data_IF_706702483594
#
_entry.id   IF_706702483594
#
_cell.length_a   1.000
_cell.length_b   1.000
_cell.length_c   1.000
_cell.angle_alpha   90.00
_cell.angle_beta   90.00
_cell.angle_gamma   90.00
#
_symmetry.space_group_name_H-M   'P 1'
#
loop_
_entity.id
_entity.type
_entity.pdbx_description
1 polymer ?
#
# COMPACT_ATOMS: atom_id res chain seq x y z
N UNK A 1 4.77 20.84 -7.64
CA UNK A 1 5.71 20.30 -8.55
C UNK A 1 5.84 19.00 -7.83
N UNK A 2 5.65 17.50 -8.58
CA UNK A 2 5.70 16.25 -7.75
C UNK A 2 7.64 16.01 -7.57
N UNK A 3 7.62 15.89 -6.63
CA UNK A 3 9.15 15.29 -6.12
C UNK A 3 9.61 14.15 -6.51
N UNK A 4 10.25 14.40 -7.69
CA UNK A 4 10.81 12.89 -8.15
C UNK A 4 11.95 12.23 -7.36
N UNK A 5 12.76 11.32 -7.62
CA UNK A 5 14.13 10.62 -7.84
C UNK A 5 14.87 11.60 -8.18
N UNK A 6 16.07 11.75 -7.56
CA UNK A 6 16.84 12.09 -7.77
C UNK A 6 17.73 12.40 -9.18
N UNK A 7 17.36 10.94 -10.07
CA UNK A 7 17.57 10.95 -11.35
C UNK A 7 17.10 11.63 -12.24
N UNK A 8 16.09 11.90 -12.41
CA UNK A 8 14.90 12.72 -12.86
C UNK A 8 14.47 14.46 -12.90
N UNK A 9 14.64 14.81 -14.14
CA UNK A 9 14.26 16.04 -14.20
C UNK A 9 12.45 16.94 -14.66
N UNK A 10 12.41 15.73 -15.39
CA UNK A 10 10.96 15.96 -15.54
C UNK A 10 10.04 14.33 -15.32
N UNK A 11 9.00 14.76 -15.29
CA UNK A 11 7.85 13.57 -15.29
C UNK A 11 7.67 12.18 -15.87
N UNK A 12 7.82 13.07 -17.71
CA UNK A 12 7.61 11.86 -18.70
C UNK A 12 8.65 11.00 -18.54
N UNK A 13 10.20 11.50 -18.29
CA UNK A 13 11.40 10.67 -18.73
C UNK A 13 11.14 9.67 -17.31
N UNK A 14 10.75 9.93 -16.38
CA UNK A 14 10.26 9.10 -15.27
C UNK A 14 9.17 7.96 -15.47
N UNK A 15 8.28 8.36 -16.05
CA UNK A 15 7.36 7.86 -16.58
C UNK A 15 7.47 6.52 -17.53
N UNK A 16 8.56 7.08 -18.54
CA UNK A 16 9.06 6.10 -19.23
C UNK A 16 10.25 4.79 -18.60
N UNK A 17 10.70 5.47 -17.88
CA UNK A 17 11.75 4.35 -16.64
C UNK A 17 10.84 3.80 -15.86
N UNK A 18 9.85 4.31 -15.27
CA UNK A 18 9.27 3.35 -14.24
C UNK A 18 8.43 2.36 -14.97
N UNK A 19 7.45 2.54 -16.38
CA UNK A 19 7.11 1.44 -16.97
C UNK A 19 7.67 1.17 -17.27
N UNK A 20 8.95 1.18 -18.43
CA UNK A 20 10.03 0.13 -18.09
C UNK A 20 10.42 -1.22 -17.92
N UNK A 21 10.59 -0.10 -16.12
CA UNK A 21 10.88 -1.17 -15.29
C UNK A 21 9.86 -2.24 -14.86
N UNK A 22 8.59 -1.39 -14.93
CA UNK A 22 7.88 -2.59 -14.30
C UNK A 22 7.44 -3.51 -15.82
N UNK A 23 7.70 -3.81 -16.58
CA UNK A 23 7.47 -4.47 -18.22
C UNK A 23 8.94 -5.18 -18.47
N UNK A 24 9.84 -5.33 -17.28
CA UNK A 24 11.04 -5.93 -17.46
C UNK A 24 10.64 -7.72 -16.78
N UNK A 25 10.68 -8.53 -17.77
CA UNK A 25 10.36 -9.89 -17.37
C UNK A 25 10.73 -10.35 -16.19
N UNK A 26 11.57 -9.82 -15.05
CA UNK A 26 11.72 -10.55 -14.23
C UNK A 26 11.15 -9.69 -12.97
N UNK A 27 10.62 -8.51 -13.08
CA UNK A 27 9.48 -7.75 -12.69
C UNK A 27 8.35 -8.49 -12.62
N UNK A 28 8.05 -8.76 -13.93
CA UNK A 28 6.40 -9.38 -14.09
C UNK A 28 6.68 -10.65 -13.34
N UNK A 29 7.85 -11.59 -13.26
CA UNK A 29 8.14 -12.21 -12.51
C UNK A 29 8.12 -12.73 -11.16
N UNK A 30 8.29 -11.93 -10.56
CA UNK A 30 8.77 -11.69 -8.88
C UNK A 30 7.13 -11.16 -8.96
N UNK A 31 6.16 -10.03 -9.56
CA UNK A 31 5.31 -9.54 -8.87
C UNK A 31 3.92 -10.02 -9.63
N UNK A 32 4.00 -11.12 -10.72
CA UNK A 32 2.88 -11.34 -10.89
C UNK A 32 2.94 -13.17 -11.75
N UNK A 33 3.69 -13.05 -12.49
CA UNK A 33 3.86 -14.46 -13.35
C UNK A 33 3.45 -15.65 -12.47
N UNK A 34 4.23 -16.02 -11.26
CA UNK A 34 4.87 -16.82 -10.28
C UNK A 34 4.12 -16.56 -8.94
N UNK A 35 2.84 -16.43 -8.62
CA UNK A 35 2.87 -15.69 -7.08
C UNK A 35 3.81 -17.21 -6.31
N UNK A 36 4.02 -16.47 -4.62
CA UNK A 36 4.70 -17.05 -4.09
C UNK A 36 4.75 -18.43 -3.49
N UNK A 37 2.93 -18.32 -3.13
CA UNK A 37 2.55 -19.93 -3.05
C UNK A 37 3.00 -20.76 -4.01
N UNK A 38 2.47 -20.83 -5.27
CA UNK A 38 2.78 -21.58 -6.16
C UNK A 38 4.51 -21.66 -6.60
N UNK A 39 5.45 -21.40 -5.75
CA UNK A 39 6.31 -21.51 -6.22
C UNK A 39 7.18 -23.02 -6.54
N UNK A 40 6.85 -23.72 -5.69
CA UNK A 40 7.39 -24.79 -5.87
C UNK A 40 6.03 -25.75 -7.13
N UNK A 41 5.12 -25.17 -7.78
CA UNK A 41 4.53 -25.24 -8.58
C UNK A 41 4.99 -25.70 -9.90
N UNK A 42 5.85 -24.01 -10.46
CA UNK A 42 6.20 -23.38 -11.37
C UNK A 42 8.10 -23.61 -11.27
N UNK A 43 8.28 -23.67 -10.30
CA UNK A 43 10.19 -23.74 -9.90
C UNK A 43 10.86 -22.37 -10.37
N UNK A 44 10.03 -21.59 -9.48
CA UNK A 44 10.25 -20.03 -9.22
C UNK A 44 11.55 -19.76 -9.41
N UNK A 45 11.95 -20.41 -8.53
CA UNK A 45 13.29 -20.54 -8.16
C UNK A 45 14.12 -20.69 -9.19
N UNK A 46 13.83 -21.28 -9.87
CA UNK A 46 15.21 -21.82 -11.08
C UNK A 46 14.59 -20.47 -12.35
N UNK A 47 13.69 -20.08 -11.83
CA UNK A 47 13.41 -19.15 -13.51
C UNK A 47 14.20 -18.27 -12.81
N UNK A 48 14.81 -17.90 -11.82
CA UNK A 48 15.12 -16.74 -11.12
C UNK A 48 16.90 -16.14 -12.03
N UNK A 49 17.09 -15.54 -12.25
CA UNK A 49 19.15 -15.42 -13.17
C UNK A 49 20.01 -16.24 -11.91
N UNK A 50 20.71 -17.45 -12.60
CA UNK A 50 21.18 -18.40 -12.23
C UNK A 50 21.88 -17.70 -11.27
N UNK A 51 23.27 -17.04 -11.44
CA UNK A 51 24.10 -16.36 -10.63
C UNK A 51 23.69 -15.76 -9.55
N UNK A 52 22.23 -15.44 -9.36
CA UNK A 52 21.68 -14.69 -8.17
C UNK A 52 21.18 -16.28 -7.03
N UNK A 53 20.74 -17.07 -7.40
CA UNK A 53 20.53 -18.16 -6.78
C UNK A 53 21.78 -19.16 -6.45
N UNK A 54 23.14 -18.66 -7.23
CA UNK A 54 23.89 -19.87 -7.08
C UNK A 54 24.45 -18.86 -5.44
N UNK A 55 24.75 -17.10 -5.71
CA UNK A 55 25.05 -16.69 -4.55
C UNK A 55 24.09 -17.06 -3.38
N UNK A 56 23.29 -16.64 -3.49
CA UNK A 56 22.03 -16.94 -2.27
C UNK A 56 22.02 -18.48 -1.90
N UNK A 57 22.32 -19.61 -2.63
CA UNK A 57 22.55 -20.95 -2.26
C UNK A 57 24.05 -21.35 -1.15
N UNK A 58 24.89 -20.02 -1.59
CA UNK A 58 26.25 -20.02 -0.69
C UNK A 58 26.31 -19.23 0.96
N UNK A 59 24.79 -18.91 1.04
CA UNK A 59 24.69 -17.62 2.07
C UNK A 59 24.28 -19.26 2.89
N UNK A 60 24.80 -19.13 4.38
CA UNK A 60 24.38 -20.15 5.56
C UNK A 60 23.39 -20.24 6.02
N UNK A 61 22.53 -18.92 6.08
CA UNK A 61 21.41 -18.64 6.64
C UNK A 61 20.67 -17.11 5.85
N UNK A 62 19.58 -18.24 5.10
CA UNK A 62 18.89 -17.26 4.12
C UNK A 62 18.22 -15.78 4.58
N UNK A 63 18.14 -15.43 6.30
CA UNK A 63 17.69 -14.37 6.81
C UNK A 63 18.89 -13.20 6.94
N UNK A 64 20.16 -13.69 6.15
CA UNK A 64 21.18 -12.83 6.10
C UNK A 64 20.73 -12.08 4.52
N UNK A 65 20.20 -12.88 3.44
CA UNK A 65 20.13 -12.84 1.92
C UNK A 65 18.96 -11.42 2.35
N UNK A 66 17.58 -12.15 2.95
CA UNK A 66 16.76 -11.01 3.29
C UNK A 66 16.68 -9.81 3.41
N UNK A 67 17.77 -9.76 4.65
CA UNK A 67 18.42 -8.67 5.43
C UNK A 67 19.01 -8.08 4.17
N UNK A 68 19.88 -8.25 3.58
CA UNK A 68 20.81 -7.64 2.48
C UNK A 68 19.81 -6.62 1.84
N UNK A 69 18.96 -7.69 0.95
CA UNK A 69 17.83 -7.31 -0.13
C UNK A 69 17.19 -5.91 0.75
N UNK A 70 16.75 -6.20 1.87
CA UNK A 70 16.19 -5.20 2.45
C UNK A 70 16.97 -4.12 2.45
N UNK A 71 17.77 -3.98 3.00
CA UNK A 71 18.50 -2.93 3.45
C UNK A 71 19.14 -2.11 2.07
N UNK A 72 18.89 -3.07 0.54
CA UNK A 72 19.62 -2.48 -0.40
C UNK A 72 18.50 -1.34 -0.92
N UNK A 73 17.65 -1.64 -0.18
CA UNK A 73 16.54 -0.59 -0.95
C UNK A 73 16.10 0.55 -0.01
N UNK A 74 16.80 0.85 1.35
CA UNK A 74 16.30 2.11 2.53
C UNK A 74 16.92 3.03 1.88
N UNK A 75 16.18 4.24 2.04
CA UNK A 75 16.60 5.41 1.60
C UNK A 75 17.48 6.32 2.61
N UNK A 76 18.41 6.93 1.93
CA UNK A 76 19.43 7.64 3.01
C UNK A 76 18.80 8.78 3.86
N UNK A 77 18.45 8.67 5.04
CA UNK A 77 18.21 9.48 5.98
C UNK A 77 19.14 10.29 5.52
N UNK A 78 18.55 11.76 5.07
CA UNK A 78 19.20 13.11 4.76
C UNK A 78 19.80 13.88 6.21
N UNK A 79 19.28 13.06 7.53
CA UNK A 79 19.68 14.10 8.39
C UNK A 79 21.27 13.28 8.93
N UNK A 80 21.50 11.94 8.58
CA UNK A 80 22.63 11.15 8.93
C UNK A 80 23.54 11.07 7.68
N UNK A 81 24.89 10.94 8.59
CA UNK A 81 26.06 11.06 7.27
C UNK A 81 25.59 10.17 6.50
N UNK A 82 25.84 10.71 4.82
CA UNK A 82 26.06 9.49 4.11
C UNK A 82 26.56 8.35 4.55
N UNK A 83 26.17 7.67 4.73
CA UNK A 83 27.36 6.15 4.38
C UNK A 83 27.43 5.65 3.12
N UNK A 84 28.19 6.93 2.63
CA UNK A 84 28.82 6.47 1.24
C UNK A 84 30.60 6.33 1.90
N UNK A 85 30.47 6.84 3.31
CA UNK A 85 32.42 6.32 3.35
C UNK A 85 32.56 5.94 4.47
N UNK A 86 31.46 5.33 5.21
CA UNK A 86 32.14 3.94 5.85
C UNK A 86 32.44 2.81 5.63
N UNK A 87 33.84 2.87 5.32
CA UNK A 87 33.89 1.22 4.66
C UNK A 87 32.59 -0.10 5.11
N UNK A 88 32.65 -0.89 4.02
CA UNK A 88 32.07 -1.89 4.68
C UNK A 88 32.58 -3.01 5.77
N UNK A 89 33.14 -2.32 6.91
CA UNK A 89 33.79 -2.94 8.15
C UNK A 89 32.66 -3.27 9.04
N UNK A 90 32.29 -4.82 8.76
CA UNK A 90 30.74 -5.79 9.17
C UNK A 90 30.27 -6.27 8.78
N UNK A 91 30.14 -6.18 6.91
CA UNK A 91 29.52 -6.68 6.65
C UNK A 91 29.78 -8.48 6.75
N UNK A 92 29.06 -8.89 6.64
CA UNK A 92 29.50 -10.84 6.99
C UNK A 92 29.95 -11.07 5.62
N UNK A 93 31.19 -12.07 6.02
CA UNK A 93 32.07 -12.26 4.77
C UNK A 93 31.24 -13.17 3.60
N UNK A 94 30.21 -13.82 4.01
CA UNK A 94 29.34 -14.62 3.39
C UNK A 94 28.54 -13.74 2.38
N UNK A 95 28.18 -12.38 2.48
CA UNK A 95 27.76 -11.33 1.53
C UNK A 95 28.41 -10.38 0.51
N UNK A 96 30.05 -10.93 0.41
CA UNK A 96 31.10 -10.52 -0.38
C UNK A 96 30.33 -11.31 -1.61
N UNK A 97 30.64 -10.79 -2.38
CA UNK A 97 30.62 -11.28 -4.37
C UNK A 97 29.30 -10.73 -4.46
N UNK A 98 28.53 -10.54 -3.81
CA UNK A 98 26.91 -9.83 -4.23
C UNK A 98 27.07 -9.82 -5.84
N UNK A 99 26.29 -10.68 -6.71
CA UNK A 99 26.56 -10.43 -8.29
C UNK A 99 26.00 -9.17 -8.93
N UNK A 100 26.65 -8.76 -9.65
CA UNK A 100 26.69 -7.29 -9.86
C UNK A 100 25.28 -6.84 -10.82
N UNK A 101 24.51 -8.05 -11.24
CA UNK A 101 23.41 -7.99 -11.93
C UNK A 101 22.06 -7.94 -10.61
N UNK A 102 22.31 -8.38 -10.03
CA UNK A 102 21.43 -8.07 -8.70
C UNK A 102 21.72 -6.33 -8.26
N UNK A 103 22.91 -6.10 -7.59
CA UNK A 103 23.11 -4.72 -7.44
C UNK A 103 22.32 -3.69 -8.37
N UNK A 104 23.16 -3.79 -9.35
CA UNK A 104 22.12 -3.15 -10.63
C UNK A 104 20.91 -3.31 -10.52
N UNK A 105 19.92 -4.35 -10.45
CA UNK A 105 18.54 -4.25 -10.31
C UNK A 105 17.96 -3.46 -9.31
N UNK A 106 18.80 -3.73 -7.45
CA UNK A 106 18.00 -3.36 -6.54
C UNK A 106 18.38 -1.51 -6.71
N UNK A 107 19.43 -1.34 -7.10
CA UNK A 107 19.71 -0.02 -7.35
C UNK A 107 18.71 0.73 -8.31
N UNK A 108 18.44 -0.26 -9.41
CA UNK A 108 17.23 0.52 -10.25
C UNK A 108 15.92 0.48 -9.86
N UNK A 109 15.67 -0.45 -8.91
CA UNK A 109 14.43 -0.47 -8.13
C UNK A 109 14.41 0.67 -7.40
N UNK A 110 15.13 1.48 -6.52
CA UNK A 110 15.79 2.28 -5.50
C UNK A 110 15.22 3.55 -6.49
N UNK A 111 16.14 3.50 -7.34
CA UNK A 111 15.89 4.95 -8.45
C UNK A 111 14.68 5.04 -8.83
N UNK A 112 13.95 4.31 -9.50
CA UNK A 112 12.38 4.39 -9.95
C UNK A 112 11.39 4.77 -9.13
N UNK A 113 11.77 4.40 -7.59
CA UNK A 113 10.41 4.31 -6.54
C UNK A 113 10.78 5.62 -6.04
N UNK A 114 9.21 6.84 -6.02
CA UNK A 114 9.63 7.91 -5.25
C UNK A 114 9.94 7.87 -4.20
N UNK A 115 10.28 9.07 -3.74
CA UNK A 115 11.07 9.34 -2.31
C UNK A 115 9.79 9.04 -1.22
N UNK A 116 10.03 7.95 0.00
CA UNK A 116 9.78 8.47 0.97
C UNK A 116 10.22 8.68 2.16
N UNK A 117 10.83 9.87 2.31
CA UNK A 117 11.42 10.62 3.47
C UNK A 117 10.47 11.30 3.33
N UNK A 118 10.01 11.57 5.01
CA UNK A 118 8.79 12.64 4.98
C UNK A 118 9.32 14.05 4.94
N UNK A 119 8.46 14.59 4.01
CA UNK A 119 8.36 16.26 3.80
C UNK A 119 8.36 17.11 5.08
N UNK A 120 9.12 17.45 5.12
CA UNK A 120 9.35 18.47 6.36
C UNK A 120 7.62 19.33 6.48
N UNK A 121 7.31 19.18 7.57
CA UNK A 121 5.64 19.61 7.96
C UNK A 121 5.17 19.87 9.66
N UNK A 122 4.30 20.48 9.53
CA UNK A 122 3.54 20.82 11.16
C UNK A 122 3.58 19.56 11.60
N UNK A 123 3.24 19.76 12.63
CA UNK A 123 2.43 19.14 13.35
C UNK A 123 1.97 19.31 14.70
N UNK A 124 0.67 18.95 14.99
CA UNK A 124 -0.33 19.59 15.91
C UNK A 124 -0.08 18.56 17.23
N UNK A 125 -0.14 18.99 18.17
CA UNK A 125 0.18 17.60 19.29
C UNK A 125 -1.90 17.93 19.72
N UNK A 126 -1.96 16.57 19.49
CA UNK A 126 -3.74 16.40 19.73
C UNK A 126 -3.88 15.93 21.30
N UNK A 127 -4.91 16.82 21.99
CA UNK A 127 -4.85 16.51 23.13
C UNK A 127 -5.34 15.27 23.86
N UNK A 128 -5.16 14.51 25.06
CA UNK A 128 -5.73 13.59 25.85
C UNK A 128 -6.84 12.88 25.42
N UNK A 129 -7.76 13.80 25.26
CA UNK A 129 -9.35 13.41 24.73
C UNK A 129 -9.69 12.81 23.69
N UNK A 130 -8.55 13.38 22.51
CA UNK A 130 -8.92 12.77 21.34
C UNK A 130 -7.81 11.35 21.20
N UNK A 131 -6.55 11.25 21.75
CA UNK A 131 -6.00 10.44 21.38
C UNK A 131 -5.90 8.79 22.43
N UNK A 132 -7.30 8.61 23.71
CA UNK A 132 -6.98 8.26 23.95
C UNK A 132 -7.74 6.67 23.61
N UNK A 133 -8.38 6.74 22.15
CA UNK A 133 -8.81 5.83 21.81
C UNK A 133 -8.04 5.27 20.48
N UNK A 134 -6.78 5.99 19.77
CA UNK A 134 -6.06 5.79 19.06
C UNK A 134 -4.79 5.42 19.52
N UNK A 135 -3.94 4.36 18.37
CA UNK A 135 -2.82 3.61 18.52
C UNK A 135 -1.74 4.81 18.20
N UNK A 136 -0.47 4.87 18.40
CA UNK A 136 0.97 5.30 18.18
C UNK A 136 0.54 5.92 16.70
N UNK A 137 0.52 5.49 15.49
CA UNK A 137 0.65 5.16 14.15
C UNK A 137 -0.58 6.01 14.42
N UNK A 138 -1.89 5.92 14.50
CA UNK A 138 -3.16 6.89 14.30
C UNK A 138 -2.63 8.07 14.59
N UNK A 139 -2.70 8.03 15.48
CA UNK A 139 -1.99 9.69 16.17
C UNK A 139 -1.36 10.26 15.37
N UNK A 140 0.07 9.68 15.03
CA UNK A 140 0.83 10.51 14.02
C UNK A 140 0.40 10.77 12.45
N UNK A 141 -0.81 10.19 12.13
CA UNK A 141 -0.95 10.49 10.84
C UNK A 141 -2.34 11.47 10.73
N UNK A 142 -2.94 11.44 12.42
CA UNK A 142 -4.07 12.29 12.21
C UNK A 142 -3.50 13.72 12.99
N UNK A 143 -2.41 13.87 13.50
CA UNK A 143 -1.52 14.68 13.94
C UNK A 143 -1.06 15.33 12.89
N UNK A 144 -0.46 15.00 12.31
CA UNK A 144 0.50 15.47 10.54
C UNK A 144 -0.88 15.43 9.83
N UNK A 145 -1.47 15.21 9.38
CA UNK A 145 -2.61 15.19 8.80
C UNK A 145 -3.61 16.64 9.27
N UNK A 146 -3.92 16.72 10.39
CA UNK A 146 -4.63 17.92 10.73
C UNK A 146 -4.06 19.23 10.28
N UNK A 147 -2.19 18.99 11.17
CA UNK A 147 -2.10 20.23 10.99
C UNK A 147 -1.89 20.60 9.20
N UNK A 148 -1.64 19.55 8.40
CA UNK A 148 -1.17 20.36 6.65
C UNK A 148 -2.79 20.65 6.43
N UNK A 149 -4.24 19.90 6.54
CA UNK A 149 -5.21 20.24 6.53
C UNK A 149 -5.78 21.73 6.65
N UNK A 150 -5.43 22.26 8.23
CA UNK A 150 -5.69 23.54 8.34
C UNK A 150 -5.19 24.19 7.87
N UNK A 151 -3.57 24.08 7.63
CA UNK A 151 -2.94 24.97 7.08
C UNK A 151 -3.25 25.45 5.45
N UNK A 152 -3.35 24.59 4.65
CA UNK A 152 -3.93 24.93 3.44
C UNK A 152 -5.39 25.25 3.36
N UNK A 153 -6.44 24.95 4.35
CA UNK A 153 -7.31 25.78 4.49
C UNK A 153 -7.03 27.15 4.75
N UNK A 154 -6.76 27.51 6.12
CA UNK A 154 -6.04 29.00 6.39
C UNK A 154 -5.39 29.86 4.97
N UNK A 155 -4.87 29.19 4.06
CA UNK A 155 -3.92 29.99 3.08
C UNK A 155 -4.71 29.70 1.97
N UNK A 156 -6.09 29.15 1.71
CA UNK A 156 -7.15 29.75 0.84
C UNK A 156 -8.63 30.06 1.26
N UNK A 157 -8.32 30.32 2.58
CA UNK A 157 -9.78 30.73 3.10
C UNK A 157 -11.01 29.70 2.94
N UNK A 158 -10.66 28.64 3.38
CA UNK A 158 -11.45 27.50 2.78
C UNK A 158 -12.17 27.41 4.58
N UNK A 159 -13.46 27.09 4.63
CA UNK A 159 -14.14 26.64 5.71
C UNK A 159 -14.58 25.32 6.02
N UNK A 160 -14.72 24.51 5.10
CA UNK A 160 -15.47 23.02 4.79
C UNK A 160 -14.43 21.93 4.47
N UNK A 161 -14.60 21.00 5.21
CA UNK A 161 -13.68 20.23 4.93
C UNK A 161 -14.44 18.99 4.53
N UNK A 162 -14.29 18.04 3.56
CA UNK A 162 -15.04 16.65 3.24
C UNK A 162 -14.44 15.48 2.96
N UNK A 163 -14.60 14.69 3.88
CA UNK A 163 -13.73 13.58 4.85
C UNK A 163 -14.15 12.34 3.81
N UNK A 164 -13.70 12.02 3.34
CA UNK A 164 -14.22 11.24 1.89
C UNK A 164 -13.53 9.13 2.80
N UNK A 165 -14.66 8.38 3.30
CA UNK A 165 -13.88 7.18 3.85
C UNK A 165 -13.63 7.65 5.51
N UNK A 166 -14.07 8.14 6.45
CA UNK A 166 -14.34 9.14 7.26
C UNK A 166 -13.86 7.55 8.47
N UNK A 167 -14.47 6.77 8.10
CA UNK A 167 -13.90 6.04 9.44
C UNK A 167 -14.62 5.82 11.01
N UNK A 168 -14.00 5.90 12.03
CA UNK A 168 -14.34 6.22 12.99
C UNK A 168 -14.41 7.34 13.34
N UNK A 169 -13.55 8.63 12.35
CA UNK A 169 -13.73 9.40 11.89
C UNK A 169 -12.83 10.41 12.77
N UNK A 170 -11.84 9.69 13.23
CA UNK A 170 -10.21 10.33 13.94
C UNK A 170 -9.79 11.77 13.52
N UNK A 171 -9.58 11.91 12.08
CA UNK A 171 -9.78 12.80 11.32
C UNK A 171 -10.85 14.03 11.48
N UNK A 172 -11.74 13.65 11.54
CA UNK A 172 -12.67 14.86 11.31
C UNK A 172 -13.61 15.02 12.45
N UNK A 173 -13.70 14.47 13.20
CA UNK A 173 -13.35 14.70 14.90
C UNK A 173 -12.50 15.55 15.45
N UNK A 174 -11.00 14.99 14.82
CA UNK A 174 -9.92 16.09 15.09
C UNK A 174 -9.88 17.34 14.37
N UNK A 175 -10.76 17.62 13.14
CA UNK A 175 -10.58 18.80 12.92
C UNK A 175 -11.50 19.62 13.23
N UNK A 176 -12.91 19.04 13.48
CA UNK A 176 -13.94 19.84 14.06
C UNK A 176 -13.46 20.25 15.60
N UNK A 177 -13.26 19.30 16.33
CA UNK A 177 -12.50 20.12 18.02
C UNK A 177 -11.28 20.81 17.78
N UNK A 178 -10.07 20.79 16.71
CA UNK A 178 -9.32 21.57 17.17
C UNK A 178 -9.22 23.18 16.56
N UNK A 179 -10.17 23.30 15.70
CA UNK A 179 -10.53 24.30 14.68
C UNK A 179 -12.16 24.79 14.35
N UNK A 180 -12.28 25.65 15.61
CA UNK A 180 -13.40 26.43 15.48
C UNK A 180 -14.39 26.92 14.38
N UNK A 181 -12.91 27.22 13.58
CA UNK A 181 -13.74 27.90 12.17
C UNK A 181 -14.35 26.59 10.99
N UNK A 182 -14.18 25.79 11.11
CA UNK A 182 -14.01 24.36 10.03
C UNK A 182 -15.38 23.59 10.37
N UNK A 183 -15.87 23.79 9.62
CA UNK A 183 -17.11 22.78 9.21
C UNK A 183 -17.00 21.49 8.77
N UNK A 184 -17.53 20.24 8.97
CA UNK A 184 -16.68 18.97 8.60
C UNK A 184 -17.72 18.18 7.66
N UNK A 185 -17.58 17.70 6.53
CA UNK A 185 -18.80 16.95 6.33
C UNK A 185 -17.60 15.25 6.39
N UNK A 186 -18.47 14.28 7.36
CA UNK A 186 -17.39 12.97 7.61
C UNK A 186 -18.63 11.68 6.50
N UNK A 187 -17.97 11.22 5.30
CA UNK A 187 -18.66 10.17 4.95
C UNK A 187 -18.08 8.95 5.06
N UNK A 188 -18.91 7.33 5.30
CA UNK A 188 -18.55 6.42 5.32
C UNK A 188 -19.76 5.59 4.54
N UNK A 189 -19.56 4.58 4.21
CA UNK A 189 -20.47 3.66 3.94
C UNK A 189 -21.05 2.85 5.17
N UNK A 190 -20.30 2.40 5.95
CA UNK A 190 -20.53 1.57 7.27
C UNK A 190 -21.20 2.40 8.16
N UNK A 191 -22.15 1.49 8.55
CA UNK A 191 -22.99 2.45 9.83
C UNK A 191 -22.45 2.37 10.94
N UNK A 192 -21.56 1.08 11.32
CA UNK A 192 -20.96 1.04 12.52
C UNK A 192 -19.92 1.82 12.54
N UNK A 193 -19.52 2.35 11.55
CA UNK A 193 -17.99 3.29 11.66
C UNK A 193 -18.92 4.50 11.87
N UNK A 194 -20.03 4.97 11.23
CA UNK A 194 -20.48 6.27 11.49
C UNK A 194 -21.47 6.56 12.75
N UNK A 195 -21.38 5.81 13.47
CA UNK A 195 -21.90 5.63 14.84
C UNK A 195 -21.08 5.65 15.83
N UNK A 196 -19.82 4.82 15.38
CA UNK A 196 -19.01 5.00 16.32
C UNK A 196 -18.78 7.04 16.18
N UNK A 197 -18.29 7.53 15.02
CA UNK A 197 -18.11 8.64 14.80
C UNK A 197 -18.79 9.75 15.83
N UNK A 198 -20.13 9.61 15.22
CA UNK A 198 -21.07 10.49 15.97
C UNK A 198 -20.72 10.19 17.93
N UNK A 199 -20.79 9.48 17.67
CA UNK A 199 -20.75 9.05 19.48
C UNK A 199 -19.13 9.45 20.04
N UNK A 200 -18.17 9.60 19.31
CA UNK A 200 -17.07 10.45 19.67
C UNK A 200 -16.98 11.37 19.60
N UNK A 201 -17.68 12.48 18.86
CA UNK A 201 -17.97 13.68 18.30
C UNK A 201 -19.29 14.48 19.99
N UNK A 202 -19.82 13.72 19.82
CA UNK A 202 -20.92 14.03 20.98
C UNK A 202 -20.25 13.68 22.40
N UNK A 203 -19.55 13.10 22.63
CA UNK A 203 -18.47 12.63 23.91
C UNK A 203 -17.98 13.80 24.12
N UNK A 204 -17.17 14.63 23.26
CA UNK A 204 -16.33 15.72 23.46
C UNK A 204 -17.50 17.12 23.57
N UNK A 205 -18.52 16.93 23.05
CA UNK A 205 -19.38 18.24 22.90
C UNK A 205 -19.01 19.30 21.66
N UNK A 206 -19.28 18.39 20.57
CA UNK A 206 -19.28 18.74 18.93
C UNK A 206 -19.82 19.31 18.50
N UNK A 207 -20.85 20.43 18.27
CA UNK A 207 -21.93 20.25 18.01
C UNK A 207 -22.54 19.61 16.22
N UNK A 208 -23.56 19.09 15.62
CA UNK A 208 -23.79 18.58 14.64
C UNK A 208 -24.08 19.90 13.51
N UNK A 209 -24.15 20.94 13.77
CA UNK A 209 -23.55 22.38 12.51
C UNK A 209 -22.26 22.05 12.28
N UNK A 210 -20.91 21.93 13.03
CA UNK A 210 -19.56 21.66 13.23
C UNK A 210 -19.26 20.19 12.75
N UNK A 211 -19.80 19.47 12.43
CA UNK A 211 -19.54 17.83 12.12
C UNK A 211 -20.45 17.31 11.36
N UNK A 212 -20.97 17.15 10.51
CA UNK A 212 -22.15 16.37 9.52
C UNK A 212 -21.67 14.80 8.98
N UNK A 213 -22.28 13.81 9.27
CA UNK A 213 -22.07 12.45 9.57
C UNK A 213 -23.01 12.08 8.21
N UNK A 214 -22.75 11.48 6.94
CA UNK A 214 -23.50 11.09 5.70
C UNK A 214 -22.79 9.82 6.03
N UNK A 215 -24.01 8.65 5.78
CA UNK A 215 -23.55 7.42 5.40
C UNK A 215 -24.21 7.27 3.81
N UNK A 216 -23.05 7.01 3.18
CA UNK A 216 -22.75 6.64 1.46
C UNK A 216 -21.66 6.05 1.30
N UNK A 217 -22.07 4.94 0.34
CA UNK A 217 -20.81 4.35 -0.55
C UNK A 217 -20.46 5.38 -1.40
N UNK A 218 -19.30 5.75 -1.32
CA UNK A 218 -18.43 6.97 -2.59
C UNK A 218 -18.06 5.87 -3.94
N UNK A 219 -19.02 5.74 -4.68
CA UNK A 219 -19.26 5.19 -5.96
C UNK A 219 -18.80 6.23 -7.48
N UNK A 220 -18.64 7.28 -7.20
CA UNK A 220 -18.33 8.67 -8.10
C UNK A 220 -19.83 8.51 -9.15
N UNK A 221 -21.38 8.33 -8.05
CA UNK A 221 -22.23 8.80 -8.51
C UNK A 221 -22.69 10.32 -8.25
N UNK A 222 -23.37 10.75 -9.58
CA UNK A 222 -24.17 11.95 -9.63
C UNK A 222 -24.94 12.23 -8.39
N UNK A 223 -25.72 11.33 -7.87
CA UNK A 223 -26.87 11.37 -6.55
C UNK A 223 -25.68 12.27 -5.03
N UNK A 224 -24.73 11.30 -5.25
CA UNK A 224 -23.65 12.19 -3.90
C UNK A 224 -23.19 13.53 -4.39
N UNK A 225 -23.19 13.48 -5.39
CA UNK A 225 -22.45 15.15 -6.01
C UNK A 225 -23.64 16.61 -5.44
N UNK A 226 -25.04 16.07 -5.74
CA UNK A 226 -26.18 16.84 -5.02
C UNK A 226 -26.09 17.21 -4.18
N UNK A 227 -25.73 16.29 -3.15
CA UNK A 227 -25.86 16.28 -1.65
C UNK A 227 -24.91 16.82 -1.37
N UNK A 228 -23.65 16.21 -1.56
CA UNK A 228 -22.28 17.24 -1.52
C UNK A 228 -22.47 18.67 -1.84
N UNK A 229 -23.07 19.12 -2.87
CA UNK A 229 -23.42 20.73 -3.51
C UNK A 229 -24.55 21.77 -2.60
N UNK A 230 -25.43 20.56 -1.79
CA UNK A 230 -26.60 20.85 -0.53
C UNK A 230 -25.62 21.58 0.66
N UNK A 231 -24.66 20.18 1.34
CA UNK A 231 -24.06 20.52 2.36
C UNK A 231 -22.91 21.28 2.03
N UNK A 232 -22.29 21.74 1.25
CA UNK A 232 -21.01 22.76 0.69
C UNK A 232 -21.54 24.75 0.63
N UNK A 233 -23.25 24.63 0.09
CA UNK A 233 -23.42 25.65 0.75
C UNK A 233 -23.04 26.97 -0.18
N UNK A 234 -22.44 26.48 -1.92
CA UNK A 234 -21.55 27.65 -2.37
C UNK A 234 -20.44 27.77 -2.37
N UNK A 235 -20.14 27.32 -1.11
CA UNK A 235 -18.63 27.57 -0.21
C UNK A 235 -17.81 26.50 -1.22
N UNK A 236 -16.08 26.98 -0.87
CA UNK A 236 -15.12 26.09 -1.83
C UNK A 236 -14.72 25.27 0.03
N UNK A 237 -14.71 23.74 -1.23
CA UNK A 237 -14.39 22.83 0.07
C UNK A 237 -12.50 22.19 -0.65
N UNK A 238 -12.25 21.80 0.85
CA UNK A 238 -10.98 20.82 1.16
C UNK A 238 -11.69 19.57 0.85
N UNK A 239 -11.60 18.76 -0.31
CA UNK A 239 -11.66 17.07 0.14
C UNK A 239 -10.59 16.11 0.62
N UNK A 240 -10.85 15.72 1.36
CA UNK A 240 -9.97 14.48 1.90
C UNK A 240 -10.16 13.41 2.20
N UNK A 241 -9.10 12.79 2.25
CA UNK A 241 -9.60 11.20 2.85
C UNK A 241 -8.16 10.50 3.07
N UNK A 242 -7.46 10.01 4.61
CA UNK A 242 -5.86 9.56 4.87
C UNK A 242 -6.21 7.74 4.74
N UNK A 243 -7.23 7.34 4.07
CA UNK A 243 -7.12 5.73 3.87
C UNK A 243 -7.89 5.33 2.68
N UNK A 244 -7.46 6.11 1.99
CA UNK A 244 -8.63 5.92 0.39
C UNK A 244 -8.09 4.42 0.19
N UNK A 245 -8.83 3.58 0.46
CA UNK A 245 -8.86 2.02 -0.28
C UNK A 245 -9.10 1.75 -1.18
N UNK A 246 -8.41 0.94 -2.27
CA UNK A 246 -9.20 0.65 -3.46
C UNK A 246 -9.44 1.99 -4.80
N UNK A 247 -10.36 1.26 -5.22
CA UNK A 247 -11.18 2.42 -5.61
C UNK A 247 -11.40 3.84 -5.00
N UNK A 248 -11.87 3.65 -3.69
CA UNK A 248 -12.22 5.23 -2.95
C UNK A 248 -11.21 6.26 -3.55
N UNK A 249 -9.90 6.02 -3.47
CA UNK A 249 -8.87 7.20 -4.01
C UNK A 249 -9.14 7.72 -5.57
N UNK A 250 -9.80 6.70 -6.53
CA UNK A 250 -9.97 6.92 -7.48
C UNK A 250 -11.48 8.01 -7.89
N UNK A 251 -12.32 7.56 -6.77
CA UNK A 251 -13.42 7.80 -6.80
C UNK A 251 -13.25 9.81 -6.43
N UNK A 252 -12.79 9.66 -5.54
CA UNK A 252 -12.27 11.19 -4.76
C UNK A 252 -11.54 11.85 -5.64
N UNK A 253 -10.64 11.17 -6.55
CA UNK A 253 -9.48 12.31 -7.94
C UNK A 253 -10.97 12.87 -8.90
N UNK A 254 -12.02 11.61 -9.43
CA UNK A 254 -13.18 11.76 -10.15
C UNK A 254 -13.96 13.39 -9.49
N UNK A 255 -14.41 13.04 -8.17
CA UNK A 255 -15.17 14.12 -7.55
C UNK A 255 -14.42 15.18 -7.34
N UNK A 256 -13.06 15.68 -7.34
CA UNK A 256 -12.45 16.70 -7.33
C UNK A 256 -12.38 17.37 -8.57
N UNK A 257 -12.04 16.15 -9.76
CA UNK A 257 -12.30 16.71 -11.06
C UNK A 257 -13.62 17.65 -11.85
N UNK A 258 -14.65 16.76 -11.36
CA UNK A 258 -16.02 16.69 -12.20
C UNK A 258 -16.59 18.01 -11.03
N UNK A 259 -16.37 18.34 -9.20
CA UNK A 259 -17.31 18.77 -8.88
C UNK A 259 -16.85 20.28 -8.34
N UNK A 260 -17.13 21.47 -9.28
CA UNK A 260 -16.39 23.04 -9.20
C UNK A 260 -16.33 23.47 -7.64
N UNK A 261 -16.98 23.27 -6.79
CA UNK A 261 -16.51 24.08 -5.33
C UNK A 261 -15.63 23.49 -4.56
N UNK A 262 -15.49 21.98 -4.71
CA UNK A 262 -14.63 21.31 -4.30
C UNK A 262 -13.21 21.57 -4.92
N UNK A 263 -12.24 22.65 -4.51
CA UNK A 263 -11.24 23.75 -5.39
C UNK A 263 -10.08 23.12 -4.88
N UNK A 264 -9.97 21.68 -3.41
CA UNK A 264 -8.45 21.27 -2.82
C UNK A 264 -8.81 20.04 -2.88
N UNK A 265 -7.55 19.29 -3.01
CA UNK A 265 -7.79 17.45 -2.45
C UNK A 265 -6.59 17.55 -1.73
N UNK A 266 -6.60 16.21 -0.45
CA UNK A 266 -5.59 16.21 0.29
C UNK A 266 -5.99 14.37 0.34
N UNK A 267 -5.80 13.14 -0.50
CA UNK A 267 -6.12 11.67 -0.55
C UNK A 267 -4.82 10.93 -0.59
N UNK A 268 -4.74 9.94 0.44
CA UNK A 268 -3.27 9.20 0.89
C UNK A 268 -4.31 7.62 0.54
N UNK A 269 -3.77 6.85 -1.07
CA UNK A 269 -4.12 5.56 -0.90
C UNK A 269 -3.37 4.47 0.05
N UNK A 270 -3.90 3.44 0.46
CA UNK A 270 -3.37 2.53 1.45
C UNK A 270 -3.49 1.02 1.30
N UNK A 271 -4.54 0.45 0.56
CA UNK A 271 -5.30 -0.50 0.28
C UNK A 271 -5.20 -0.88 -1.19
N UNK A 272 -3.96 -0.99 -1.77
CA UNK A 272 -3.76 -1.08 -3.47
C UNK A 272 -4.10 -2.66 -3.89
N UNK A 273 -3.99 -3.74 -2.99
CA UNK A 273 -4.87 -4.84 -3.62
C UNK A 273 -6.59 -4.68 -4.03
N UNK A 274 -7.13 -3.94 -3.58
CA UNK A 274 -8.70 -3.72 -3.69
C UNK A 274 -8.90 -2.50 -5.03
N UNK A 275 -7.66 -2.24 -5.80
CA UNK A 275 -7.84 -1.64 -7.17
C UNK A 275 -8.37 -2.38 -8.17
N UNK A 276 -9.13 -2.19 -8.30
CA UNK A 276 -10.24 -3.08 -10.11
C UNK A 276 -9.39 -2.50 -11.37
N UNK A 277 -8.83 -3.36 -11.96
CA UNK A 277 -8.30 -3.18 -13.20
C UNK A 277 -9.24 -3.01 -14.09
N UNK A 278 -8.90 -1.89 -15.21
CA UNK A 278 -9.15 -1.96 -16.28
C UNK A 278 -9.48 -3.22 -17.43
N UNK A 279 -11.05 -2.88 -17.36
CA UNK A 279 -11.73 -4.89 -18.15
C UNK A 279 -13.12 -4.24 -18.92
N UNK A 280 -13.57 -5.27 -19.18
CA UNK A 280 -14.75 -5.16 -19.70
C UNK A 280 -15.81 -4.77 -19.07
N UNK A 281 -16.22 -5.80 -17.46
CA UNK A 281 -16.69 -5.18 -16.31
C UNK A 281 -16.14 -4.06 -15.54
N UNK A 282 -15.43 -3.18 -15.97
CA UNK A 282 -14.65 -2.13 -15.18
C UNK A 282 -13.56 -1.07 -16.26
N UNK A 283 -14.36 -0.71 -17.30
CA UNK A 283 -13.85 0.10 -18.35
C UNK A 283 -12.95 1.16 -17.77
N UNK A 284 -13.56 1.89 -16.57
CA UNK A 284 -12.66 2.70 -15.51
C UNK A 284 -12.04 2.87 -14.50
N UNK A 285 -11.91 1.25 -14.85
CA UNK A 285 -10.78 0.98 -13.58
C UNK A 285 -9.29 1.48 -14.14
N UNK A 286 -8.07 1.28 -13.29
CA UNK A 286 -6.69 1.39 -13.01
C UNK A 286 -6.31 0.82 -14.38
N UNK A 287 -5.39 1.34 -15.26
CA UNK A 287 -5.09 2.74 -14.86
C UNK A 287 -5.69 3.49 -15.36
N UNK A 288 -6.34 4.66 -14.31
CA UNK A 288 -7.41 6.12 -14.85
C UNK A 288 -6.94 7.37 -15.67
N UNK A 289 -5.40 7.73 -15.61
CA UNK A 289 -5.26 8.72 -16.57
C UNK A 289 -5.07 7.89 -17.83
N UNK A 290 -5.13 9.32 -18.85
CA UNK A 290 -4.54 8.85 -20.66
C UNK A 290 -3.49 8.58 -20.86
N UNK A 291 -2.93 9.37 -20.23
CA UNK A 291 -1.03 8.75 -20.02
C UNK A 291 -0.72 7.83 -19.77
N UNK A 292 -1.39 7.21 -18.93
CA UNK A 292 -0.34 5.51 -18.23
C UNK A 292 -1.82 4.56 -18.79
N UNK A 293 -2.64 5.20 -19.62
CA UNK A 293 -3.29 4.04 -20.58
C UNK A 293 -2.54 3.75 -21.71
N UNK A 294 -2.12 5.17 -21.92
CA UNK A 294 -1.26 5.40 -23.88
C UNK A 294 -0.08 4.23 -23.64
N UNK A 295 0.34 3.76 -22.21
CA UNK A 295 1.39 3.30 -22.46
C UNK A 295 1.40 1.55 -21.87
N UNK A 296 -0.06 1.65 -22.06
CA UNK A 296 -0.21 -0.01 -21.73
C UNK A 296 0.00 -0.57 -20.08
N UNK A 297 -0.33 0.31 -19.39
CA UNK A 297 0.59 -0.10 -17.72
C UNK A 297 -0.82 -0.92 -17.88
N UNK A 298 -0.05 -2.16 -16.69
CA UNK A 298 -1.04 -3.48 -15.97
C UNK A 298 -0.01 -3.74 -14.85
N UNK A 299 -0.64 -3.79 -13.80
CA UNK A 299 -0.08 -4.15 -12.49
C UNK A 299 -0.95 -5.53 -11.91
N UNK A 300 -0.62 -6.93 -12.39
CA UNK A 300 -1.33 -7.89 -11.45
C UNK A 300 -1.53 -7.61 -9.92
N UNK A 301 -3.33 -8.56 -10.29
CA UNK A 301 -3.26 -8.30 -8.44
C UNK A 301 -2.07 -8.70 -7.54
N UNK A 302 -1.52 -9.63 -8.00
CA UNK A 302 -0.21 -9.90 -6.49
C UNK A 302 0.41 -8.36 -6.60
N UNK A 303 1.05 -8.12 -7.73
CA UNK A 303 1.73 -6.60 -7.63
C UNK A 303 1.16 -5.86 -7.08
N UNK A 304 -0.51 -5.61 -6.79
CA UNK A 304 -0.99 -4.57 -6.30
C UNK A 304 -1.56 -5.32 -4.82
N UNK A 305 -0.87 -6.48 -4.30
CA UNK A 305 -0.31 -7.03 -2.84
C UNK A 305 0.76 -6.41 -2.50
N UNK A 306 1.68 -7.09 -3.35
CA UNK A 306 3.11 -6.06 -2.77
C UNK A 306 2.95 -4.43 -2.54
N UNK A 307 2.80 -3.89 -3.24
CA UNK A 307 2.09 -2.42 -3.14
C UNK A 307 1.78 -1.90 -1.52
N UNK A 308 1.20 -3.19 -0.58
CA UNK A 308 0.72 -2.84 1.03
C UNK A 308 1.71 -3.37 1.40
N UNK A 309 2.77 -4.43 1.62
CA UNK A 309 3.80 -4.62 2.13
C UNK A 309 4.73 -2.82 2.79
N UNK A 310 5.83 -3.62 3.99
CA UNK A 310 6.85 -2.94 4.45
C UNK A 310 7.93 -3.04 4.76
N UNK A 311 8.72 -3.62 3.33
CA UNK A 311 10.09 -4.55 3.80
C UNK A 311 10.73 -3.24 5.16
N UNK A 312 10.82 -2.41 4.60
CA UNK A 312 12.06 -1.82 5.68
C UNK A 312 11.24 -1.51 6.95
N UNK A 313 10.33 -1.99 7.78
CA UNK A 313 9.37 -1.95 8.67
C UNK A 313 9.75 -3.21 9.50
N UNK A 314 10.42 -4.34 9.06
CA UNK A 314 10.64 -5.63 9.42
C UNK A 314 11.57 -5.72 10.52
N UNK A 315 11.31 -6.51 11.69
CA UNK A 315 12.17 -6.76 12.40
C UNK A 315 13.75 -7.38 12.14
N UNK A 316 15.18 -7.04 12.31
CA UNK A 316 16.24 -6.88 11.67
C UNK A 316 16.40 -8.82 12.16
N UNK A 317 16.71 -9.02 11.04
CA UNK A 317 17.06 -10.60 11.23
C UNK A 317 18.30 -11.03 12.54
N UNK A 318 17.62 -11.73 13.60
CA UNK A 318 18.35 -12.25 14.79
C UNK A 318 18.49 -13.59 14.42
N UNK A 319 19.71 -14.34 14.38
CA UNK A 319 20.11 -15.23 14.21
C UNK A 319 20.02 -16.33 15.53
N UNK A 320 19.98 -15.93 16.70
CA UNK A 320 19.93 -16.77 17.67
C UNK A 320 18.44 -16.91 18.19
N UNK A 321 17.05 -16.44 17.35
CA UNK A 321 16.09 -17.03 17.43
C UNK A 321 15.51 -17.90 16.42
N UNK A 322 15.00 -18.91 16.51
CA UNK A 322 13.74 -19.39 15.72
C UNK A 322 13.38 -18.93 14.68
N UNK A 323 12.74 -19.48 13.61
CA UNK A 323 11.98 -19.09 12.64
C UNK A 323 10.54 -18.98 13.18
N UNK A 324 10.14 -17.28 12.76
CA UNK A 324 8.60 -16.94 13.36
C UNK A 324 7.97 -17.84 12.44
N UNK A 325 7.13 -17.97 13.01
CA UNK A 325 5.96 -18.57 13.00
C UNK A 325 5.10 -17.98 11.94
N UNK A 326 5.33 -16.77 11.26
CA UNK A 326 4.71 -16.00 10.06
C UNK A 326 5.54 -16.61 8.88
N UNK A 327 7.06 -17.03 9.00
CA UNK A 327 8.01 -17.45 8.04
C UNK A 327 7.16 -19.20 7.82
N UNK A 328 7.19 -19.90 9.11
CA UNK A 328 6.50 -21.41 8.75
C UNK A 328 4.90 -21.02 7.79
N UNK A 329 4.36 -20.61 8.28
CA UNK A 329 3.52 -20.09 7.88
C UNK A 329 3.48 -20.41 5.77
N UNK A 330 3.95 -19.18 5.59
CA UNK A 330 4.53 -19.04 4.28
C UNK A 330 4.72 -20.29 3.46
N UNK A 331 6.01 -21.02 4.26
CA UNK A 331 6.30 -22.20 3.49
C UNK A 331 5.04 -23.04 3.80
N UNK A 332 4.68 -23.66 4.95
CA UNK A 332 3.63 -24.45 4.80
C UNK A 332 2.38 -24.02 3.46
N UNK A 333 2.13 -22.90 3.35
CA UNK A 333 1.20 -22.37 2.07
C UNK A 333 1.37 -22.61 1.17
N UNK A 334 2.99 -22.88 0.70
CA UNK A 334 3.54 -22.67 -0.22
C UNK A 334 3.11 -24.74 -0.43
N UNK A 335 3.65 -25.24 0.34
CA UNK A 335 4.20 -26.72 0.07
C UNK A 335 2.60 -27.26 0.03
N UNK A 336 1.77 -27.08 0.74
CA UNK A 336 0.03 -27.42 0.76
C UNK A 336 -0.70 -27.31 -0.49
N UNK A 337 -0.19 -25.70 -1.78
CA UNK A 337 -0.64 -25.66 -3.05
C UNK A 337 0.17 -26.81 -3.47
N UNK A 338 1.57 -26.97 -3.19
CA UNK A 338 2.07 -28.07 -4.52
C UNK A 338 1.48 -29.31 -4.23
N UNK A 339 0.99 -29.78 -2.74
CA UNK A 339 -0.26 -30.78 -2.64
C UNK A 339 -1.13 -31.21 -3.37
N UNK A 340 -1.92 -29.81 -3.44
CA UNK A 340 -3.35 -29.57 -3.81
C UNK A 340 -3.09 -30.02 -5.38
N UNK A 341 -2.05 -29.38 -5.96
CA UNK A 341 -1.53 -29.39 -7.38
C UNK A 341 -1.18 -30.78 -8.33
N UNK A 342 -0.13 -31.57 -7.15
CA UNK A 342 0.42 -33.12 -7.88
C UNK A 342 -1.07 -33.97 -7.50
N UNK A 343 -1.56 -33.68 -6.89
CA UNK A 343 -2.80 -34.85 -6.53
C UNK A 343 -4.03 -34.14 -7.34
N UNK A 344 -3.83 -33.12 -7.97
CA UNK A 344 -5.28 -32.28 -9.08
C UNK A 344 -6.52 -32.12 -8.09
N UNK A 345 -6.24 -31.50 -7.01
CA UNK A 345 -7.59 -30.58 -6.25
C UNK A 345 -7.15 -29.49 -6.83
N UNK A 346 -8.18 -29.21 -7.31
CA UNK A 346 -8.87 -27.55 -7.38
C UNK A 346 -9.88 -27.71 -6.51
N UNK A 347 -9.61 -26.42 -5.79
CA UNK A 347 -10.11 -25.27 -4.76
C UNK A 347 -10.78 -24.69 -6.18
N UNK A 348 -12.32 -23.89 -5.47
CA UNK A 348 -12.86 -23.13 -6.05
C UNK A 348 -12.63 -21.83 -5.85
N UNK A 349 -12.05 -21.38 -6.91
CA UNK A 349 -11.10 -19.92 -6.80
C UNK A 349 -12.15 -18.73 -6.43
N UNK A 350 -13.58 -19.02 -6.58
CA UNK A 350 -14.74 -17.64 -6.34
C UNK A 350 -15.37 -18.11 -4.83
N UNK A 351 -15.19 -19.01 -4.12
CA UNK A 351 -15.44 -19.38 -3.04
C UNK A 351 -14.34 -20.12 -2.15
N UNK A 352 -12.80 -18.67 -1.89
CA UNK A 352 -12.00 -19.78 -1.38
C UNK A 352 -12.36 -19.19 0.26
N UNK A 353 -13.02 -20.05 1.21
CA UNK A 353 -12.75 -19.69 2.59
C UNK A 353 -11.66 -19.02 2.99
N UNK A 354 -11.73 -17.72 3.83
CA UNK A 354 -10.92 -17.05 4.89
C UNK A 354 -10.59 -18.42 5.73
N UNK A 355 -9.57 -19.05 5.74
CA UNK A 355 -9.20 -19.95 7.21
C UNK A 355 -7.82 -19.32 8.20
N UNK A 356 -8.38 -19.03 9.33
CA UNK A 356 -7.34 -18.64 10.24
C UNK A 356 -6.33 -20.08 10.49
N UNK A 357 -5.50 -19.72 10.51
CA UNK A 357 -4.05 -20.56 11.12
C UNK A 357 -4.13 -20.21 12.53
N UNK A 358 -4.38 -20.96 13.74
CA UNK A 358 -3.55 -21.16 14.99
C UNK A 358 -2.57 -21.05 15.26
N UNK A 359 -1.50 -20.55 16.07
CA UNK A 359 -0.63 -20.95 16.65
C UNK A 359 0.13 -21.85 16.74
N UNK A 360 -1.03 -23.30 17.29
CA UNK A 360 -0.67 -24.52 17.11
C UNK A 360 -0.39 -25.40 15.73
N UNK A 361 -0.91 -25.11 14.90
CA UNK A 361 -1.43 -25.52 13.56
C UNK A 361 -0.19 -25.42 12.34
N UNK A 362 0.67 -24.92 12.98
CA UNK A 362 2.43 -24.45 12.40
C UNK A 362 2.98 -25.40 13.21
N UNK A 363 2.79 -25.99 14.12
CA UNK A 363 3.73 -26.87 14.74
C UNK A 363 4.25 -28.40 13.68
N UNK A 364 3.53 -28.38 12.61
CA UNK A 364 4.27 -29.64 11.48
C UNK A 364 3.33 -29.30 10.14
N UNK A 365 3.84 -29.82 9.46
CA UNK A 365 3.01 -29.61 7.87
C UNK A 365 1.50 -30.35 8.11
N UNK A 366 1.99 -31.69 8.64
CA UNK A 366 1.10 -32.61 8.74
C UNK A 366 -0.61 -31.72 8.97
N UNK A 367 -0.13 -30.82 10.50
CA UNK A 367 -1.25 -30.46 11.60
C UNK A 367 -1.66 -29.19 10.54
N UNK A 368 -1.03 -28.68 9.99
CA UNK A 368 -1.10 -27.01 8.82
C UNK A 368 -2.03 -27.63 7.69
N UNK A 369 -1.77 -28.89 7.09
CA UNK A 369 -2.71 -29.24 6.29
C UNK A 369 -3.79 -30.27 6.37
N UNK A 370 -3.91 -30.64 7.74
CA UNK A 370 -5.20 -31.23 8.19
C UNK A 370 -6.09 -30.06 8.02
N UNK A 371 -5.77 -28.88 9.11
CA UNK A 371 -6.61 -27.76 9.72
C UNK A 371 -7.26 -27.32 8.03
N UNK A 372 -6.42 -27.03 6.90
CA UNK A 372 -6.13 -26.51 5.75
C UNK A 372 -7.27 -27.50 5.16
N UNK A 373 -7.44 -28.69 5.09
CA UNK A 373 -8.31 -29.37 4.27
C UNK A 373 -9.59 -29.80 4.58
N UNK A 374 -9.73 -29.68 6.16
CA UNK A 374 -11.09 -29.51 6.70
C UNK A 374 -11.84 -28.83 6.71
N UNK A 375 -11.06 -27.02 6.79
CA UNK A 375 -11.72 -26.04 6.30
C UNK A 375 -12.38 -25.77 5.05
N UNK A 376 -11.45 -26.45 4.43
CA UNK A 376 -11.73 -26.43 2.80
C UNK A 376 -12.83 -27.14 2.29
N UNK A 377 -13.11 -28.67 3.35
CA UNK A 377 -14.09 -29.08 2.81
C UNK A 377 -13.47 -30.44 1.59
N UNK A 378 -11.99 -30.38 2.07
CA UNK A 378 -11.72 -31.71 0.98
C UNK A 378 -11.84 -32.77 1.61
N UNK A 379 -12.48 -34.03 1.18
CA UNK A 379 -11.83 -35.33 1.53
C UNK A 379 -10.89 -35.66 2.61
N UNK A 380 -11.17 -36.10 3.49
CA UNK A 380 -9.68 -36.69 4.23
C UNK A 380 -9.02 -37.91 4.41
N UNK A 381 -9.62 -38.35 3.68
CA UNK A 381 -8.88 -39.66 2.59
C UNK A 381 -8.05 -39.17 1.39
N UNK A 382 -7.79 -38.22 0.90
CA UNK A 382 -7.32 -38.01 -0.61
C UNK A 382 -5.70 -37.44 -0.16
N UNK A 383 -5.71 -37.77 1.01
CA UNK A 383 -3.93 -37.00 1.73
C UNK A 383 -3.87 -37.47 3.06
N UNK A 384 -2.67 -39.13 2.91
CA UNK A 384 -2.36 -39.44 3.80
C UNK A 384 -1.51 -38.87 4.94
N UNK A 385 -0.72 -38.55 5.89
CA UNK A 385 -0.64 -38.51 6.96
C UNK A 385 1.96 -38.97 6.10
N UNK A 386 1.18 -39.78 5.77
CA UNK A 386 2.70 -40.46 5.49
C UNK A 386 3.53 -39.68 4.02
N UNK A 387 2.26 -39.49 3.38
CA UNK A 387 2.47 -38.18 1.81
C UNK A 387 3.07 -36.64 2.50
N UNK A 388 2.31 -36.27 3.59
CA UNK A 388 2.84 -35.03 3.98
C UNK A 388 3.92 -34.91 4.69
N UNK A 389 4.06 -35.98 5.51
CA UNK A 389 5.36 -36.57 5.58
C UNK A 389 6.65 -36.15 4.80
N UNK A 390 5.91 -37.20 3.75
CA UNK A 390 7.48 -37.08 2.46
C UNK A 390 7.10 -36.00 1.91
N UNK A 391 6.48 -34.94 2.21
CA UNK A 391 6.36 -33.68 0.85
C UNK A 391 6.83 -32.43 1.72
N UNK A 392 7.18 -32.60 2.87
CA UNK A 392 7.85 -32.11 3.96
C UNK A 392 9.72 -32.03 4.04
N UNK A 393 9.49 -33.11 4.03
CA UNK A 393 10.72 -33.69 3.88
C UNK A 393 11.40 -33.50 2.50
N UNK A 394 10.98 -33.74 1.50
CA UNK A 394 11.04 -33.46 0.26
C UNK A 394 11.84 -32.21 -0.16
N UNK A 395 10.86 -31.31 0.55
CA UNK A 395 11.01 -29.50 0.36
C UNK A 395 11.72 -29.17 1.50
N UNK A 396 12.13 -29.54 2.30
CA UNK A 396 12.62 -28.77 3.74
C UNK A 396 13.89 -28.02 3.18
N UNK A 397 14.68 -28.03 2.40
CA UNK A 397 15.35 -26.84 1.70
C UNK A 397 14.99 -25.54 1.07
N UNK A 398 13.63 -26.01 0.90
CA UNK A 398 13.06 -24.92 0.18
C UNK A 398 12.71 -24.08 0.77
N UNK A 399 12.59 -23.90 2.01
CA UNK A 399 12.18 -22.65 2.99
C UNK A 399 12.72 -21.53 2.78
N UNK A 400 14.41 -21.34 2.68
CA UNK A 400 15.07 -20.29 2.73
C UNK A 400 14.65 -19.85 1.13
N UNK A 401 14.38 -20.72 0.25
CA UNK A 401 14.29 -20.58 -1.14
C UNK A 401 12.74 -19.52 -1.14
N UNK A 402 11.94 -19.99 -0.87
CA UNK A 402 10.76 -19.32 -0.62
C UNK A 402 10.51 -18.00 0.30
N UNK A 403 11.61 -18.12 1.34
CA UNK A 403 11.68 -16.33 1.79
C UNK A 403 12.01 -15.74 1.26
N UNK A 404 13.40 -16.60 0.49
CA UNK A 404 13.52 -15.08 -0.47
C UNK A 404 13.07 -14.33 -1.37
N UNK A 405 12.11 -15.43 -2.25
CA UNK A 405 11.36 -15.25 -3.62
C UNK A 405 10.39 -14.49 -2.73
N UNK A 406 9.83 -14.75 -1.96
CA UNK A 406 8.96 -13.48 -0.99
C UNK A 406 9.47 -12.09 -0.59
N UNK A 407 10.66 -12.07 -0.02
CA UNK A 407 11.49 -11.14 0.02
C UNK A 407 11.54 -9.90 -1.29
N UNK A 408 12.11 -10.73 -2.24
CA UNK A 408 12.07 -10.05 -3.53
C UNK A 408 10.57 -9.38 -4.31
N UNK A 409 9.64 -10.02 -4.05
CA UNK A 409 8.27 -9.79 -4.56
C UNK A 409 7.75 -8.32 -3.31
N UNK A 410 7.94 -8.13 -2.29
CA UNK A 410 7.94 -7.54 -1.43
C UNK A 410 8.56 -6.25 -1.49
N UNK A 411 10.05 -6.23 -2.14
CA UNK A 411 10.58 -5.14 -2.44
C UNK A 411 10.25 -4.12 -3.38
N UNK A 412 9.42 -4.91 -4.21
CA UNK A 412 8.92 -4.43 -5.57
C UNK A 412 7.85 -2.93 -4.84
N UNK A 413 7.28 -3.34 -3.20
CA UNK A 413 5.88 -2.46 -3.01
C UNK A 413 6.41 -1.24 -3.03
N UNK A 414 7.78 -0.28 -3.31
CA UNK A 414 7.91 1.37 -3.49
C UNK A 414 7.02 1.63 -4.83
N UNK A 415 7.96 0.73 -5.41
CA UNK A 415 7.71 1.01 -7.38
C UNK A 415 6.23 0.63 -7.30
N UNK A 416 5.87 -0.03 -7.26
CA UNK A 416 4.15 -0.37 -7.37
C UNK A 416 3.06 0.91 -6.70
N UNK A 417 3.83 1.48 -5.71
CA UNK A 417 3.05 2.50 -5.15
C UNK A 417 2.99 3.68 -5.73
N UNK A 418 4.54 3.64 -6.55
CA UNK A 418 5.13 4.76 -7.62
C UNK A 418 4.12 4.73 -8.93
N UNK A 419 3.94 3.96 -9.34
CA UNK A 419 3.25 3.81 -10.81
C UNK A 419 1.70 4.40 -10.49
N UNK A 420 0.89 3.80 -9.54
CA UNK A 420 -0.40 4.09 -8.71
C UNK A 420 -0.19 5.43 -8.63
N UNK A 421 0.95 6.49 -8.02
CA UNK A 421 0.73 7.45 -7.12
C UNK A 421 0.61 8.47 -8.65
N UNK A 422 1.91 7.91 -9.62
CA UNK A 422 2.05 8.18 -11.20
C UNK A 422 1.02 8.57 -12.32
N UNK A 423 0.11 7.22 -11.98
CA UNK A 423 -0.97 7.35 -12.90
C UNK A 423 -2.47 8.15 -12.21
N UNK A 424 -2.10 8.41 -10.74
CA UNK A 424 -3.34 9.51 -10.09
C UNK A 424 -2.82 11.06 -10.18
N UNK A 425 -1.36 11.19 -10.22
CA UNK A 425 -0.79 11.88 -10.69
C UNK A 425 -1.29 12.88 -12.00
N UNK A 426 -0.90 11.92 -13.02
CA UNK A 426 -1.38 12.55 -14.37
C UNK A 426 -2.92 12.64 -14.45
N UNK A 427 -3.49 11.67 -13.79
CA UNK A 427 -5.40 12.03 -14.69
C UNK A 427 -5.82 13.59 -13.39
N UNK A 428 -5.27 14.04 -12.63
CA UNK A 428 -5.37 15.32 -11.88
C UNK A 428 -5.20 16.16 -12.81
N UNK A 429 -3.87 16.01 -13.42
CA UNK A 429 -3.14 17.12 -14.68
C UNK A 429 -3.80 16.95 -15.86
N UNK A 430 -4.34 15.66 -16.07
CA UNK A 430 -5.28 16.01 -17.22
C UNK A 430 -6.57 16.74 -17.23
N UNK A 431 -7.07 16.01 -15.69
CA UNK A 431 -8.34 16.98 -16.25
C UNK A 431 -8.64 18.36 -14.68
N UNK A 432 -7.21 19.11 -15.05
CA UNK A 432 -7.69 20.50 -14.75
C UNK A 432 -7.48 20.76 -13.20
N UNK A 433 -6.57 19.58 -12.91
CA UNK A 433 -6.49 19.88 -11.58
C UNK A 433 -4.38 21.14 -12.00
N UNK A 434 -4.36 21.93 -11.01
CA UNK A 434 -3.15 22.49 -10.73
C UNK A 434 -1.98 22.33 -9.73
N UNK A 435 -1.27 22.63 -9.27
CA UNK A 435 -0.34 22.61 -8.76
C UNK A 435 -0.03 21.22 -8.10
N UNK A 436 -0.20 20.32 -8.92
CA UNK A 436 -0.53 18.53 -8.33
C UNK A 436 1.20 18.21 -7.78
N UNK A 437 0.57 17.73 -6.49
CA UNK A 437 2.23 17.08 -5.95
C UNK A 437 1.97 15.43 -5.50
N UNK A 438 2.90 14.79 -5.06
CA UNK A 438 2.71 13.61 -4.29
C UNK A 438 3.58 13.63 -3.18
N UNK A 439 3.17 13.83 -1.86
CA UNK A 439 3.47 14.33 -0.47
C UNK A 439 3.89 12.95 0.18
N UNK A 440 5.25 12.84 0.36
CA UNK A 440 5.55 11.99 1.56
C UNK A 440 5.44 12.79 3.04
N UNK A 441 3.63 12.00 3.05
CA UNK A 441 3.61 13.66 4.56
C UNK A 441 3.77 12.53 6.13
N UNK A 442 3.59 11.22 5.80
CA UNK A 442 3.98 10.65 6.76
C UNK A 442 5.34 10.32 7.13
N UNK A 443 6.17 9.91 8.91
CA UNK A 443 7.08 9.06 8.84
C UNK A 443 7.11 7.69 8.31
N UNK A 444 7.77 7.47 7.38
CA UNK A 444 7.46 6.38 6.74
C UNK A 444 7.33 4.81 7.92
N UNK A 445 8.61 5.01 8.73
CA UNK A 445 8.71 3.75 9.70
C UNK A 445 7.46 3.85 11.03
N UNK A 446 6.51 4.55 10.91
CA UNK A 446 5.41 5.09 11.57
C UNK A 446 4.43 4.35 10.98
N UNK A 447 3.83 5.30 9.01
CA UNK A 447 2.93 4.68 8.19
C UNK A 447 3.57 4.61 7.03
N UNK A 448 4.07 3.61 6.68
CA UNK A 448 4.69 3.33 5.24
C UNK A 448 3.83 3.97 4.47
N UNK A 449 2.03 3.97 4.36
CA UNK A 449 1.25 4.34 3.04
C UNK A 449 1.66 6.00 3.30
N UNK A 450 2.89 6.94 3.14
CA UNK A 450 2.82 7.74 3.28
C UNK A 450 3.13 8.78 2.05
N UNK A 451 2.80 8.61 0.96
CA UNK A 451 2.14 9.20 -0.05
C UNK A 451 0.85 10.26 0.01
N UNK A 452 0.52 11.28 -0.17
CA UNK A 452 -0.19 12.34 -0.38
C UNK A 452 -0.47 12.83 -1.78
N UNK A 453 -1.51 12.39 -2.65
CA UNK A 453 -1.85 13.13 -3.49
C UNK A 453 -2.70 14.62 -3.18
N UNK A 454 -1.76 15.53 -3.77
CA UNK A 454 -2.59 17.01 -3.29
C UNK A 454 -2.73 17.74 -5.23
N UNK A 455 -3.81 18.40 -5.10
CA UNK A 455 -3.95 19.20 -6.20
C UNK A 455 -5.17 20.48 -5.87
N UNK A 456 -4.52 21.46 -6.67
CA UNK A 456 -6.17 22.23 -5.98
C UNK A 456 -6.38 22.65 -7.72
N UNK A 457 -7.26 23.38 -7.52
CA UNK A 457 -7.52 24.16 -8.85
C UNK A 457 -8.76 25.53 -8.97
N UNK A 458 -8.82 26.08 -10.02
CA UNK A 458 -9.43 27.24 -10.00
C UNK A 458 -11.39 27.26 -9.69
N UNK A 459 -11.98 27.63 -8.47
CA UNK A 459 -13.31 27.47 -8.19
C UNK A 459 -13.86 28.18 -9.72
N UNK A 460 -13.73 27.75 -10.87
CA UNK A 460 -14.31 28.35 -11.85
C UNK A 460 -15.58 29.47 -12.08
N UNK A 461 -15.17 30.29 -12.47
CA UNK A 461 -15.94 31.83 -12.45
C UNK A 461 -17.16 31.26 -13.69
N UNK A 462 -18.13 30.29 -12.63
CA UNK A 462 -19.25 30.07 -13.21
C UNK A 462 -19.87 30.87 -15.05
N UNK A 463 -20.23 30.57 -15.72
CA UNK A 463 -20.37 31.43 -16.55
C UNK A 463 -20.93 32.50 -16.64
N UNK A 464 -20.38 33.90 -16.88
CA UNK A 464 -21.06 34.80 -16.97
C UNK A 464 -20.91 35.81 -18.55
N UNK A 465 -22.10 34.26 -19.14
CA UNK A 465 -22.87 34.95 -20.65
C UNK A 465 -23.93 34.55 -20.46
#
# INVERSE_FOLDING_TARGET
MITLPNLYANVEAYADDLVHFIDTSLFRQITGDIHVNDALIYNAWEALPSEWTAWWNSIPDHRLAQQDLIDSIEEPNRTSPTKSDIKKDGQPDCLRDRPESLAKWLKTLQSVSLPRVQRPGGKITLPDVLTGRMKTKKIAEVSTAAAYIHSVCQANNITRVIDMGSGQGYLSVSLAFLFPNLQVLAIDGSESQIAASKASAASLGIAESRIHHMRRYIDGTAPLAAELAAWAGGENCMLVGLHACGSLSEHMLRYFTTIPFITHLGAVGCCYNHIAPRSAACPDGFPVSANMRGRDVMLSATALMTGCQAPNNWERADLGKEESEYSKRRFYRALLEKVFFDKGIKLNKDNRPVWGVRKGDTASFTKFAHRAVEFLGIGGDKISDDELTAYEDRYRDYNGKIAILWTLSVLCCKVVESVIALDRYWFLTENGGENVDVLPIFDYKISPRNLMLVANKDSGSGNKN
#
